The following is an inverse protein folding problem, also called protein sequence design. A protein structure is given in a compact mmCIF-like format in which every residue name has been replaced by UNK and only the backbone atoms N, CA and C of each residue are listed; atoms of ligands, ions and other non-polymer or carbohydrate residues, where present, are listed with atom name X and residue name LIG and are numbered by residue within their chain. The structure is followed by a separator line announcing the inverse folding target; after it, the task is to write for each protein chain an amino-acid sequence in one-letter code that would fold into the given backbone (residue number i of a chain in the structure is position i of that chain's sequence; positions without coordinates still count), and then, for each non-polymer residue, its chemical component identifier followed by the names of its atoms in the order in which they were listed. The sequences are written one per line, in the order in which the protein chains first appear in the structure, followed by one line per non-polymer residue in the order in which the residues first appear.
data_IF_085712351116
#
_entry.id   IF_085712351116
#
_cell.length_a   1.000
_cell.length_b   1.000
_cell.length_c   1.000
_cell.angle_alpha   90.00
_cell.angle_beta   90.00
_cell.angle_gamma   90.00
#
_symmetry.space_group_name_H-M   'P 1'
#
loop_
_entity.id
_entity.type
_entity.pdbx_description
1 polymer ?
#
# COMPACT_ATOMS: atom_id res chain seq x y z
N UNK A 1 -16.02 -8.03 29.21
CA UNK A 1 -15.95 -7.05 28.55
C UNK A 1 -14.96 -5.97 29.43
N UNK A 2 -13.95 -5.62 28.61
CA UNK A 2 -12.61 -5.23 29.36
C UNK A 2 -12.94 -3.92 29.81
N UNK A 3 -12.98 -3.62 31.07
CA UNK A 3 -13.15 -1.77 31.42
C UNK A 3 -11.91 -1.40 31.99
N UNK A 4 -11.43 -0.32 31.60
CA UNK A 4 -10.36 -0.16 32.08
C UNK A 4 -10.15 1.55 32.58
N UNK A 5 -9.30 1.77 33.72
CA UNK A 5 -10.07 3.22 34.28
C UNK A 5 -9.97 4.21 33.47
N UNK A 6 -9.92 4.40 32.03
CA UNK A 6 -10.01 5.03 31.02
C UNK A 6 -11.64 4.91 30.22
N UNK A 7 -12.13 4.32 30.48
CA UNK A 7 -13.16 4.06 29.53
C UNK A 7 -13.25 2.54 28.81
N UNK A 8 -14.20 1.86 28.13
CA UNK A 8 -14.37 1.03 26.99
C UNK A 8 -12.99 1.17 26.14
N UNK A 9 -12.20 -0.35 26.54
CA UNK A 9 -11.19 -0.82 25.82
C UNK A 9 -11.18 -0.71 24.29
N UNK A 10 -12.41 -0.43 23.37
CA UNK A 10 -12.80 -0.81 22.48
C UNK A 10 -12.79 0.70 21.65
N UNK A 11 -13.25 1.54 22.57
CA UNK A 11 -13.14 2.78 22.21
C UNK A 11 -11.75 4.24 22.20
N UNK A 12 -11.05 3.61 23.19
CA UNK A 12 -9.61 4.64 23.34
C UNK A 12 -8.50 3.04 23.60
N UNK A 13 -7.50 3.36 22.46
CA UNK A 13 -7.08 4.26 21.58
C UNK A 13 -8.07 4.03 20.68
N UNK A 14 -8.61 4.83 20.01
CA UNK A 14 -8.78 4.38 18.12
C UNK A 14 -7.70 4.55 17.22
N UNK A 15 -6.74 3.78 17.32
CA UNK A 15 -5.66 3.51 16.57
C UNK A 15 -6.06 3.64 15.18
N UNK A 16 -6.97 2.97 14.63
CA UNK A 16 -7.54 2.96 13.31
C UNK A 16 -9.41 3.89 13.53
N UNK A 17 -8.83 5.26 12.96
CA UNK A 17 -10.51 6.05 13.05
C UNK A 17 -11.53 5.66 12.12
N UNK A 18 -12.58 6.16 12.51
CA UNK A 18 -13.70 6.17 11.84
C UNK A 18 -13.85 6.37 10.27
N UNK A 19 -13.07 6.83 9.80
CA UNK A 19 -12.65 7.27 8.25
C UNK A 19 -12.11 6.08 7.81
N UNK A 20 -11.16 5.19 8.20
CA UNK A 20 -10.34 3.73 7.80
C UNK A 20 -11.59 3.23 7.44
N UNK A 21 -12.33 2.79 8.26
CA UNK A 21 -13.82 1.69 8.28
C UNK A 21 -14.36 2.28 7.30
N UNK A 22 -14.86 3.64 7.42
CA UNK A 22 -15.71 4.59 6.33
C UNK A 22 -15.36 3.99 4.98
N UNK A 23 -13.97 4.55 4.77
CA UNK A 23 -12.89 4.42 3.13
C UNK A 23 -13.26 2.96 2.91
N UNK A 24 -12.58 2.01 3.84
CA UNK A 24 -12.72 0.61 3.32
C UNK A 24 -14.26 0.17 3.19
N UNK A 25 -15.17 0.55 3.81
CA UNK A 25 -16.54 0.17 3.08
C UNK A 25 -16.86 0.61 1.79
N UNK A 26 -16.55 1.64 1.73
CA UNK A 26 -16.96 2.48 0.53
C UNK A 26 -15.87 1.74 -0.64
N UNK A 27 -14.73 1.44 -0.55
CA UNK A 27 -13.81 0.42 -1.25
C UNK A 27 -14.47 -0.73 -1.90
N UNK A 28 -15.32 -1.71 -0.49
CA UNK A 28 -15.66 -3.02 -0.93
C UNK A 28 -16.53 -2.56 -1.90
N UNK A 29 -17.72 -1.63 -1.54
CA UNK A 29 -18.89 -1.14 -2.29
C UNK A 29 -18.15 -0.80 -3.64
N UNK A 30 -17.50 -0.44 -4.54
CA UNK A 30 -16.36 -0.11 -5.44
C UNK A 30 -16.69 -1.16 -5.84
N UNK A 31 -15.60 -2.00 -4.95
CA UNK A 31 -15.19 -3.65 -5.76
C UNK A 31 -15.82 -4.35 -6.21
N UNK A 32 -17.25 -4.41 -5.55
CA UNK A 32 -18.61 -5.10 -5.64
C UNK A 32 -19.23 -4.40 -7.23
N UNK A 33 -19.32 -3.00 -7.35
CA UNK A 33 -19.51 -2.60 -8.68
C UNK A 33 -18.93 -2.61 -9.44
N UNK A 34 -17.06 -2.71 -9.34
CA UNK A 34 -16.54 -3.32 -10.87
C UNK A 34 -16.60 -4.49 -11.71
N UNK A 35 -17.00 -5.69 -10.35
CA UNK A 35 -16.94 -6.97 -10.63
C UNK A 35 -18.70 -7.08 -11.75
N UNK A 36 -18.93 -6.22 -11.43
CA UNK A 36 -20.56 -6.71 -11.94
C UNK A 36 -20.09 -5.43 -13.73
N UNK A 37 -19.83 -4.27 -13.37
CA UNK A 37 -19.20 -3.65 -14.87
C UNK A 37 -18.16 -4.74 -15.50
N UNK A 38 -17.33 -5.06 -15.11
CA UNK A 38 -16.76 -5.93 -15.95
C UNK A 38 -17.34 -6.78 -16.37
N UNK A 39 -18.17 -7.97 -15.61
CA UNK A 39 -19.16 -8.94 -16.14
C UNK A 39 -19.65 -8.50 -17.39
N UNK A 40 -20.38 -7.24 -17.63
CA UNK A 40 -21.24 -6.35 -18.54
C UNK A 40 -20.30 -5.90 -19.32
N UNK A 41 -19.29 -6.18 -19.45
CA UNK A 41 -18.44 -5.46 -20.91
C UNK A 41 -17.92 -3.93 -20.42
N UNK A 42 -18.70 -3.40 -19.57
CA UNK A 42 -18.15 -2.09 -19.61
C UNK A 42 -17.11 -1.58 -19.32
N UNK A 43 -15.72 -1.53 -19.77
CA UNK A 43 -14.27 -1.66 -19.66
C UNK A 43 -14.11 -0.32 -19.30
N UNK A 44 -14.54 0.74 -20.12
CA UNK A 44 -13.91 2.02 -19.53
C UNK A 44 -14.69 2.15 -18.28
N UNK A 45 -16.26 1.71 -18.06
CA UNK A 45 -16.36 2.49 -16.23
C UNK A 45 -15.84 1.73 -15.79
N UNK A 46 -15.39 0.42 -15.70
CA UNK A 46 -14.78 -0.71 -15.09
C UNK A 46 -13.11 -0.32 -14.67
N UNK A 47 -12.69 0.52 -15.46
CA UNK A 47 -10.95 0.76 -15.46
C UNK A 47 -11.58 2.18 -14.41
N UNK A 48 -12.33 3.12 -14.40
CA UNK A 48 -12.78 4.25 -13.73
C UNK A 48 -12.73 3.87 -12.02
N UNK A 49 -13.64 2.74 -12.28
CA UNK A 49 -13.94 2.66 -11.12
C UNK A 49 -13.04 1.46 -10.23
N UNK A 50 -11.86 0.75 -10.88
CA UNK A 50 -10.82 0.04 -10.24
C UNK A 50 -9.79 1.14 -9.68
N UNK A 51 -9.92 2.18 -10.92
CA UNK A 51 -8.85 3.45 -10.01
C UNK A 51 -9.51 4.17 -8.84
N UNK A 52 -10.66 4.23 -8.48
CA UNK A 52 -11.01 4.68 -7.22
C UNK A 52 -10.87 3.42 -6.40
N UNK A 53 -10.94 2.64 -6.45
CA UNK A 53 -10.75 1.42 -5.76
C UNK A 53 -9.57 2.19 -4.96
N UNK A 54 -8.11 2.21 -5.61
CA UNK A 54 -6.73 2.40 -5.69
C UNK A 54 -6.51 4.02 -4.71
N UNK A 55 -7.90 4.72 -5.26
CA UNK A 55 -7.42 5.89 -4.53
C UNK A 55 -7.86 5.60 -3.14
N UNK A 56 -9.34 4.84 -3.41
CA UNK A 56 -9.86 4.67 -1.65
C UNK A 56 -8.47 3.88 -0.70
N UNK A 57 -7.87 3.14 -1.11
CA UNK A 57 -6.82 2.37 -1.13
C UNK A 57 -5.69 2.95 -0.23
N UNK A 58 -5.59 3.89 -1.01
CA UNK A 58 -4.25 5.23 -0.58
C UNK A 58 -4.79 5.75 0.80
N UNK A 59 -5.90 6.23 0.73
CA UNK A 59 -6.38 6.76 2.07
C UNK A 59 -6.98 5.93 2.84
N UNK A 60 -6.80 4.74 3.39
CA UNK A 60 -7.00 4.04 4.47
C UNK A 60 -5.67 3.71 4.53
N UNK A 61 -4.86 3.07 4.01
CA UNK A 61 -3.11 3.31 4.10
C UNK A 61 -2.82 4.89 4.98
N UNK A 62 -3.55 5.96 4.32
CA UNK A 62 -3.24 7.28 5.22
C UNK A 62 -3.47 7.04 6.55
N UNK A 63 -4.93 6.89 7.06
CA UNK A 63 -5.85 6.79 8.02
C UNK A 63 -4.75 5.63 8.76
N UNK A 64 -4.78 4.74 8.77
CA UNK A 64 -3.61 3.72 9.55
C UNK A 64 -2.07 4.43 9.93
N UNK A 65 -1.11 4.55 8.96
CA UNK A 65 -0.10 5.47 9.21
C UNK A 65 -0.55 6.67 10.58
N UNK A 66 -0.94 7.42 9.89
CA UNK A 66 -1.20 8.86 10.72
C UNK A 66 -1.60 8.29 12.43
N UNK A 67 -2.67 7.00 11.87
CA UNK A 67 -3.16 6.66 13.57
C UNK A 67 -1.81 5.95 14.50
N UNK A 68 -1.21 4.95 13.51
CA UNK A 68 -0.50 4.28 14.34
C UNK A 68 0.85 5.53 14.92
N UNK A 69 1.33 5.93 14.13
CA UNK A 69 2.25 7.30 14.21
C UNK A 69 1.48 8.41 15.35
N UNK A 70 0.59 8.60 15.83
CA UNK A 70 0.24 9.29 16.76
C UNK A 70 0.05 8.49 18.05
N UNK A 71 -0.21 7.18 17.99
CA UNK A 71 -0.06 6.48 19.16
C UNK A 71 1.29 5.59 19.63
N UNK A 72 2.27 6.33 18.42
CA UNK A 72 3.32 5.00 18.21
C UNK A 72 4.26 4.94 19.78
N UNK A 73 4.15 5.84 20.71
CA UNK A 73 5.33 6.16 21.93
C UNK A 73 4.63 5.42 23.28
N UNK A 74 2.97 5.35 23.15
CA UNK A 74 2.05 4.40 24.01
C UNK A 74 1.64 3.01 23.54
N UNK A 75 1.98 2.87 22.35
CA UNK A 75 1.93 1.57 22.11
C UNK A 75 3.33 0.31 22.32
N UNK A 76 4.57 1.28 21.60
CA UNK A 76 6.06 0.74 21.54
C UNK A 76 5.85 0.79 23.43
N UNK A 77 5.70 1.29 24.56
CA UNK A 77 5.92 0.82 25.85
C UNK A 77 4.59 0.12 26.34
N UNK A 78 3.43 -0.22 26.21
CA UNK A 78 2.71 -1.07 26.65
C UNK A 78 2.28 -2.18 25.82
N UNK A 79 2.40 -1.91 24.42
CA UNK A 79 1.16 -2.81 23.79
C UNK A 79 2.65 -3.32 22.57
N UNK A 80 3.53 -3.81 22.47
CA UNK A 80 4.46 -4.17 21.65
C UNK A 80 4.04 -4.95 20.50
N UNK A 81 3.75 -5.88 20.97
CA UNK A 81 2.55 -6.95 19.81
C UNK A 81 1.65 -6.27 19.09
N UNK A 82 0.54 -5.80 19.54
CA UNK A 82 -0.65 -5.08 18.93
C UNK A 82 0.18 -3.91 17.86
N UNK A 83 0.78 -3.57 17.94
CA UNK A 83 1.72 -2.46 17.32
C UNK A 83 2.49 -3.12 16.06
N UNK A 84 3.03 -4.67 16.56
CA UNK A 84 3.85 -4.95 15.24
C UNK A 84 2.65 -6.10 14.24
N UNK A 85 1.50 -6.55 14.97
CA UNK A 85 0.35 -7.15 14.42
C UNK A 85 -0.13 -5.76 13.54
N UNK A 86 -0.56 -4.40 14.00
CA UNK A 86 -0.82 -3.46 12.84
C UNK A 86 -0.01 -3.20 11.70
N UNK A 87 1.09 -3.50 12.13
CA UNK A 87 2.07 -3.47 11.02
C UNK A 87 2.30 -4.56 9.77
N UNK A 88 2.13 -5.03 10.79
CA UNK A 88 2.11 -7.03 9.76
C UNK A 88 1.03 -7.47 9.03
N UNK A 89 -0.26 -6.94 9.85
CA UNK A 89 -1.55 -7.35 9.06
C UNK A 89 -1.68 -6.50 8.44
N UNK A 90 -2.18 -5.24 9.45
CA UNK A 90 -3.09 -4.29 8.65
C UNK A 90 -2.36 -3.30 7.53
N UNK A 91 -1.32 -2.75 7.73
CA UNK A 91 -0.64 -1.79 6.82
C UNK A 91 -0.56 -2.52 5.73
N UNK A 92 0.95 -3.53 5.76
CA UNK A 92 1.42 -4.76 5.28
C UNK A 92 -0.25 -5.33 4.27
N UNK A 93 -0.51 -5.54 4.64
CA UNK A 93 -2.47 -6.19 4.29
C UNK A 93 -3.30 -5.72 2.88
N UNK A 94 -3.30 -3.59 3.21
CA UNK A 94 -3.95 -2.80 2.66
C UNK A 94 -2.69 -2.26 1.73
N UNK A 95 -1.39 -2.72 1.63
CA UNK A 95 -0.64 -2.33 0.72
C UNK A 95 -0.65 -3.04 -0.15
N UNK A 96 -0.08 -4.69 0.12
CA UNK A 96 -0.52 -5.65 -0.92
C UNK A 96 -1.89 -5.51 -1.80
N UNK A 97 -3.33 -5.12 -1.29
CA UNK A 97 -4.01 -4.91 -2.35
C UNK A 97 -4.44 -3.76 -2.70
N UNK A 98 -3.50 -2.81 -2.32
CA UNK A 98 -2.97 -1.37 -3.11
C UNK A 98 -2.57 -1.77 -4.08
N UNK A 99 -1.36 -2.22 -3.70
CA UNK A 99 -0.41 -2.54 -4.89
C UNK A 99 -0.89 -3.55 -6.38
N UNK A 100 -1.86 -4.58 -5.92
CA UNK A 100 -2.85 -5.16 -5.96
C UNK A 100 -3.77 -4.38 -7.50
N UNK A 101 -4.20 -3.96 -6.88
CA UNK A 101 -5.08 -2.72 -7.68
C UNK A 101 -4.98 -1.83 -8.87
N UNK A 102 -3.79 -1.57 -8.06
CA UNK A 102 -2.77 -0.40 -9.50
C UNK A 102 -2.99 -1.25 -10.16
N UNK A 103 -1.98 -2.17 -10.37
CA UNK A 103 -1.43 -3.39 -11.29
C UNK A 103 -2.86 -3.58 -12.10
N UNK A 104 -3.71 -3.94 -11.28
CA UNK A 104 -5.39 -5.01 -11.91
C UNK A 104 -5.63 -3.16 -12.90
N UNK A 105 -5.13 -2.15 -12.18
CA UNK A 105 -5.94 -1.17 -12.94
C UNK A 105 -5.60 -1.12 -14.28
N UNK A 106 -3.99 -1.12 -14.63
CA UNK A 106 -3.06 -0.48 -15.73
C UNK A 106 -3.55 -1.75 -16.31
N UNK A 107 -3.62 -3.04 -15.86
CA UNK A 107 -4.48 -4.27 -16.92
C UNK A 107 -5.61 -4.01 -17.41
N UNK A 108 -6.51 -3.37 -16.64
CA UNK A 108 -7.67 -2.84 -17.75
C UNK A 108 -7.90 -1.75 -18.13
N UNK A 109 -6.63 -0.82 -18.06
CA UNK A 109 -6.07 0.56 -18.96
C UNK A 109 -5.49 -0.19 -20.35
N UNK A 110 -4.74 -1.06 -20.21
CA UNK A 110 -3.95 -1.48 -21.26
C UNK A 110 -5.95 -2.42 -22.27
N UNK A 111 -6.47 -3.05 -21.72
CA UNK A 111 -7.55 -3.55 -22.64
C UNK A 111 -8.35 -1.98 -22.77
N UNK A 112 -8.70 -1.23 -22.10
CA UNK A 112 -9.21 -0.56 -23.00
C UNK A 112 -8.70 0.64 -24.27
N UNK A 113 -7.50 0.74 -23.58
CA UNK A 113 -6.96 0.99 -25.00
C UNK A 113 -6.71 0.08 -26.27
N UNK A 114 -6.62 -0.64 -25.85
CA UNK A 114 -6.27 -1.33 -27.28
C UNK A 114 -8.25 -2.15 -28.07
N UNK A 115 -9.13 -2.25 -27.19
CA UNK A 115 -10.53 -2.14 -27.75
C UNK A 115 -11.03 -1.21 -28.07
N UNK A 116 -10.93 0.15 -26.98
CA UNK A 116 -11.57 1.14 -27.15
C UNK A 116 -10.47 2.20 -28.02
N UNK A 117 -9.71 2.63 -27.55
CA UNK A 117 -8.54 3.13 -28.38
C UNK A 117 -8.22 3.07 -29.66
N UNK A 118 -8.44 1.79 -30.01
CA UNK A 118 -7.54 1.32 -31.49
C UNK A 118 -5.94 1.08 -31.11
N UNK A 119 -5.13 1.33 -30.26
CA UNK A 119 -4.09 1.26 -29.82
C UNK A 119 -3.74 -0.48 -30.38
N UNK A 120 -2.30 -0.94 -30.68
CA UNK A 120 -1.95 -2.14 -30.72
C UNK A 120 -1.70 -2.61 -29.39
N UNK A 121 -1.83 -4.25 -28.99
CA UNK A 121 -1.48 -4.31 -27.84
C UNK A 121 0.09 -4.57 -27.60
N UNK A 122 1.11 -4.68 -28.18
CA UNK A 122 2.31 -4.14 -27.81
C UNK A 122 2.58 -2.73 -27.38
N UNK A 123 2.01 -1.50 -28.17
CA UNK A 123 2.30 -0.12 -27.41
C UNK A 123 1.14 -0.94 -26.18
N UNK A 124 0.46 -0.72 -26.08
CA UNK A 124 -0.47 -1.12 -24.87
C UNK A 124 -0.22 -1.28 -23.97
N UNK A 125 1.07 -2.68 -23.97
CA UNK A 125 1.69 -3.07 -22.92
C UNK A 125 2.72 -2.30 -22.72
N UNK A 126 3.89 -1.85 -23.82
CA UNK A 126 4.92 -0.90 -23.21
C UNK A 126 4.13 0.44 -22.54
N UNK A 127 3.10 0.78 -23.00
CA UNK A 127 2.73 2.07 -21.84
C UNK A 127 2.06 1.69 -20.51
N UNK A 128 2.01 0.63 -20.15
CA UNK A 128 1.63 0.20 -18.59
C UNK A 128 2.61 -0.18 -18.26
N UNK A 129 3.66 -1.06 -18.68
CA UNK A 129 4.64 -1.41 -17.96
C UNK A 129 5.56 -0.08 -17.89
N UNK A 130 5.84 0.70 -18.51
CA UNK A 130 6.18 2.40 -18.38
C UNK A 130 5.66 3.10 -17.20
N UNK A 131 4.21 3.33 -17.31
CA UNK A 131 3.47 3.95 -16.11
C UNK A 131 4.10 3.00 -14.93
N UNK A 132 3.86 1.37 -14.30
CA UNK A 132 4.20 0.74 -13.57
C UNK A 132 5.68 0.69 -12.99
N UNK A 133 6.83 0.92 -14.19
CA UNK A 133 8.14 1.08 -13.75
C UNK A 133 8.27 3.02 -12.99
N UNK A 134 7.67 3.94 -13.58
CA UNK A 134 7.29 4.94 -13.09
C UNK A 134 6.53 5.21 -11.71
N UNK A 135 5.69 4.32 -11.21
CA UNK A 135 5.19 3.78 -9.75
C UNK A 135 5.95 3.21 -8.80
N UNK A 136 7.00 2.63 -9.74
CA UNK A 136 7.88 1.22 -8.64
C UNK A 136 8.71 2.69 -8.30
N UNK A 137 9.44 3.44 -9.23
CA UNK A 137 10.11 4.17 -8.72
C UNK A 137 9.95 5.71 -7.99
N UNK A 138 8.64 6.17 -8.12
CA UNK A 138 8.13 7.14 -7.32
C UNK A 138 7.71 6.88 -5.97
N UNK A 139 7.18 5.84 -5.69
CA UNK A 139 6.96 4.92 -4.84
C UNK A 139 8.66 4.75 -3.52
N UNK A 140 9.33 3.94 -4.09
CA UNK A 140 10.85 3.75 -3.65
C UNK A 140 11.10 5.47 -3.17
N UNK A 141 11.70 6.72 -3.80
CA UNK A 141 11.99 7.41 -3.40
C UNK A 141 10.65 8.14 -2.25
N UNK A 142 9.45 8.12 -2.29
CA UNK A 142 8.41 8.48 -1.29
C UNK A 142 8.65 7.90 -0.06
N UNK A 143 9.26 6.42 -0.12
CA UNK A 143 9.07 6.00 1.02
C UNK A 143 10.51 5.77 1.58
N UNK A 144 11.58 6.30 0.97
CA UNK A 144 12.68 6.66 1.73
C UNK A 144 13.31 7.62 2.11
N UNK A 145 12.69 8.67 1.36
CA UNK A 145 12.54 9.98 1.40
C UNK A 145 11.92 10.72 2.00
N UNK A 146 11.00 10.92 2.11
CA UNK A 146 9.29 11.44 2.22
C UNK A 146 8.86 10.60 3.54
N UNK A 147 8.48 9.66 3.30
CA UNK A 147 7.48 8.64 4.38
C UNK A 147 8.09 7.59 5.05
N UNK A 148 9.51 7.86 5.29
CA UNK A 148 10.11 6.89 6.13
C UNK A 148 9.69 6.69 7.05
N UNK A 149 9.29 7.71 8.03
CA UNK A 149 8.91 7.77 9.05
C UNK A 149 7.76 6.75 9.56
N UNK A 150 6.46 7.05 8.64
CA UNK A 150 5.20 5.86 8.77
C UNK A 150 5.71 4.66 8.14
N UNK A 151 6.21 4.81 7.02
CA UNK A 151 6.02 3.31 6.10
C UNK A 151 7.30 2.84 6.24
N UNK A 152 8.34 2.88 7.16
CA UNK A 152 9.52 1.73 7.45
C UNK A 152 8.92 0.66 6.70
N UNK A 153 8.03 0.21 7.63
CA UNK A 153 7.99 -1.51 7.73
C UNK A 153 6.84 -2.42 6.73
N UNK A 154 6.71 -1.28 5.74
CA UNK A 154 5.58 -1.85 4.76
C UNK A 154 6.81 -2.26 3.18
N UNK A 155 6.47 -3.67 3.69
CA UNK A 155 7.62 -4.33 2.43
C UNK A 155 6.66 -4.83 1.70
N UNK A 156 5.25 -4.99 1.83
CA UNK A 156 5.02 -6.34 0.79
C UNK A 156 4.67 -5.67 -0.77
N UNK A 157 4.73 -4.07 -1.04
CA UNK A 157 4.83 -3.67 -2.46
C UNK A 157 5.55 -4.42 -3.39
N UNK A 158 6.89 -4.63 -3.20
CA UNK A 158 7.68 -5.10 -4.01
C UNK A 158 7.50 -6.70 -4.86
N UNK A 159 7.23 -7.08 -3.29
CA UNK A 159 6.65 -8.89 -3.62
C UNK A 159 5.28 -9.18 -4.57
N UNK A 160 4.69 -8.06 -4.75
CA UNK A 160 3.38 -8.21 -4.69
C UNK A 160 3.44 -8.10 -6.62
N UNK A 161 4.55 -6.19 -6.92
CA UNK A 161 4.81 -6.05 -7.87
C UNK A 161 5.89 -7.50 -8.90
N UNK A 162 6.56 -8.06 -8.13
CA UNK A 162 7.64 -9.61 -8.45
C UNK A 162 6.27 -10.32 -9.13
N UNK A 163 5.55 -10.91 -8.37
CA UNK A 163 4.63 -12.16 -8.69
C UNK A 163 3.53 -11.76 -9.68
N UNK A 164 3.42 -10.19 -9.35
CA UNK A 164 2.73 -10.03 -10.98
C UNK A 164 3.49 -10.08 -11.63
N UNK A 165 4.58 -9.18 -12.21
CA UNK A 165 5.48 -9.77 -13.65
C UNK A 165 5.90 -10.67 -13.84
N UNK A 166 6.10 -12.01 -13.01
CA UNK A 166 6.53 -13.32 -12.67
C UNK A 166 4.92 -13.80 -13.38
N UNK A 167 4.11 -13.34 -13.06
CA UNK A 167 2.63 -14.13 -13.51
C UNK A 167 2.70 -13.65 -14.90
N UNK A 168 2.85 -12.32 -15.30
CA UNK A 168 3.17 -11.70 -16.89
C UNK A 168 4.01 -13.02 -17.62
N UNK A 169 5.18 -12.76 -16.89
CA UNK A 169 6.45 -13.15 -17.70
C UNK A 169 6.21 -14.75 -17.90
N UNK A 170 5.54 -15.52 -17.21
CA UNK A 170 5.18 -17.12 -17.66
C UNK A 170 4.06 -16.99 -18.61
N UNK A 171 3.24 -16.02 -19.07
CA UNK A 171 2.12 -16.21 -20.09
C UNK A 171 2.46 -15.49 -21.55
N UNK A 172 3.78 -15.00 -21.17
CA UNK A 172 3.77 -13.94 -22.37
C UNK A 172 4.74 -13.97 -22.48
N UNK A 173 6.32 -14.49 -22.44
CA UNK A 173 7.94 -14.80 -22.57
C UNK A 173 7.94 -15.81 -23.44
N UNK A 174 8.32 -15.65 -24.96
CA UNK A 174 9.33 -16.85 -25.48
C UNK A 174 10.64 -16.19 -24.95
N UNK A 175 11.96 -17.11 -24.96
CA UNK A 175 13.00 -17.16 -24.64
C UNK A 175 13.43 -17.31 -25.76
N UNK A 176 12.87 -18.03 -26.89
CA UNK A 176 13.75 -18.34 -28.14
C UNK A 176 13.58 -16.84 -29.62
N UNK A 177 12.31 -16.20 -29.12
CA UNK A 177 12.31 -14.78 -29.84
C UNK A 177 11.44 -13.71 -28.84
N UNK A 178 12.58 -12.90 -27.81
CA UNK A 178 11.77 -12.32 -26.81
C UNK A 178 10.73 -10.86 -27.25
N UNK A 179 9.62 -10.98 -27.46
CA UNK A 179 8.96 -9.87 -27.48
C UNK A 179 9.65 -7.95 -26.85
N UNK A 180 9.47 -7.31 -27.39
CA UNK A 180 9.70 -5.97 -27.06
C UNK A 180 9.41 -5.76 -25.39
N UNK A 181 7.74 -6.19 -25.25
CA UNK A 181 7.78 -6.07 -23.94
C UNK A 181 7.72 -7.36 -22.52
N UNK A 182 8.03 -8.30 -23.44
CA UNK A 182 8.64 -9.78 -22.71
C UNK A 182 10.07 -8.77 -22.31
N UNK A 183 10.85 -8.53 -22.91
CA UNK A 183 12.68 -7.98 -22.59
C UNK A 183 11.84 -6.77 -21.45
N UNK A 184 11.02 -5.60 -21.60
CA UNK A 184 10.57 -4.60 -20.60
C UNK A 184 10.57 -5.42 -19.34
N UNK A 185 9.48 -6.27 -19.41
CA UNK A 185 8.78 -7.12 -17.90
C UNK A 185 10.36 -7.95 -17.19
N UNK A 186 11.12 -8.50 -17.86
CA UNK A 186 12.47 -9.29 -17.40
C UNK A 186 13.31 -8.05 -17.01
N UNK A 187 13.72 -6.67 -17.42
CA UNK A 187 14.16 -6.28 -16.86
C UNK A 187 13.57 -4.92 -15.63
N UNK A 188 12.32 -4.90 -15.76
CA UNK A 188 11.44 -4.26 -14.34
C UNK A 188 11.51 -5.04 -13.30
N UNK A 189 11.40 -6.41 -13.92
CA UNK A 189 11.47 -7.67 -12.36
C UNK A 189 12.76 -7.85 -12.06
N UNK A 190 13.80 -7.61 -12.68
CA UNK A 190 14.86 -7.49 -12.10
C UNK A 190 15.40 -5.96 -11.28
N UNK A 191 14.88 -4.92 -11.42
CA UNK A 191 14.90 -3.81 -11.09
C UNK A 191 14.07 -4.26 -9.17
N UNK A 192 12.44 -4.25 -9.60
CA UNK A 192 12.00 -4.66 -8.41
C UNK A 192 12.33 -5.80 -7.48
N UNK A 193 13.12 -6.59 -7.85
CA UNK A 193 13.97 -7.87 -6.97
C UNK A 193 15.39 -6.75 -5.97
N UNK A 194 16.25 -5.47 -7.27
CA UNK A 194 17.04 -5.37 -6.45
C UNK A 194 16.32 -4.17 -5.71
N UNK A 195 15.45 -3.48 -6.25
CA UNK A 195 14.54 -2.53 -5.06
C UNK A 195 14.66 -3.24 -3.55
N UNK A 196 13.38 -4.36 -4.02
CA UNK A 196 13.31 -5.07 -2.61
C UNK A 196 14.16 -5.71 -1.96
N UNK A 197 15.80 -5.93 -2.41
CA UNK A 197 16.70 -6.30 -1.19
C UNK A 197 17.32 -5.22 -0.70
N UNK A 198 17.00 -4.23 -1.88
CA UNK A 198 17.93 -2.91 -1.06
C UNK A 198 17.08 -2.21 0.18
N UNK A 199 15.99 -2.32 -0.15
CA UNK A 199 14.50 -1.71 0.55
C UNK A 199 14.77 -2.58 2.16
N UNK A 200 15.04 -4.04 2.20
CA UNK A 200 15.05 -4.91 3.32
C UNK A 200 16.91 -4.54 4.21
N UNK A 201 17.58 -4.18 3.38
CA UNK A 201 18.54 -3.89 4.28
C UNK A 201 18.50 -3.10 4.72
N UNK A 202 18.51 -1.86 4.05
CA UNK A 202 18.09 -0.49 4.70
C UNK A 202 16.86 -0.45 5.60
N UNK A 203 15.91 -1.22 6.17
CA UNK A 203 15.05 -1.12 7.00
C UNK A 203 16.00 -1.67 8.17
N UNK A 204 16.40 -3.27 7.77
CA UNK A 204 17.07 -3.86 8.99
C UNK A 204 18.55 -2.40 9.73
N UNK A 205 19.19 -2.02 8.48
CA UNK A 205 20.18 -1.30 9.06
C UNK A 205 19.46 0.29 9.74
N UNK A 206 18.39 0.84 9.53
CA UNK A 206 17.61 1.64 9.99
C UNK A 206 16.95 0.86 11.49
N UNK A 207 16.57 0.16 11.59
CA UNK A 207 15.81 -0.67 12.83
C UNK A 207 17.03 -1.13 13.79
N UNK A 208 18.38 -1.60 13.61
CA UNK A 208 19.66 -1.63 14.15
C UNK A 208 20.13 -0.42 14.52
N UNK A 209 19.87 0.92 14.09
CA UNK A 209 20.50 1.93 14.88
C UNK A 209 19.24 2.74 15.09
N UNK A 210 18.43 2.75 14.93
CA UNK A 210 17.36 3.45 15.88
C UNK A 210 16.91 2.73 17.11
N UNK A 211 16.64 1.91 17.23
CA UNK A 211 16.70 0.98 18.42
C UNK A 211 17.52 1.32 19.48
N UNK A 212 18.84 1.81 19.28
CA UNK A 212 19.53 2.01 20.21
C UNK A 212 19.73 3.48 20.59
N UNK A 213 18.74 4.14 19.86
CA UNK A 213 18.53 5.61 20.13
C UNK A 213 17.06 5.33 20.99
N UNK A 214 16.36 4.96 21.21
CA UNK A 214 14.97 4.95 21.74
C UNK A 214 14.79 4.52 23.13
N UNK A 215 16.06 3.98 23.56
CA UNK A 215 16.34 3.27 24.79
C UNK A 215 16.22 4.36 25.96
N UNK A 216 16.61 5.65 25.73
CA UNK A 216 17.17 6.37 26.30
C UNK A 216 16.26 7.56 26.75
N UNK A 217 15.46 8.14 25.77
CA UNK A 217 14.10 8.88 26.42
C UNK A 217 12.56 8.95 25.71
N UNK A 218 11.65 8.95 26.58
CA UNK A 218 10.63 9.49 27.05
C UNK A 218 9.31 8.56 27.86
N UNK A 219 8.56 9.82 28.47
CA UNK A 219 7.55 8.94 29.82
C UNK A 219 6.10 9.22 28.16
N UNK A 220 5.53 8.36 28.35
CA UNK A 220 4.49 8.21 27.19
C UNK A 220 3.50 8.48 27.72
N UNK A 221 2.86 9.60 26.91
CA UNK A 221 1.63 10.17 27.47
C UNK A 221 0.86 8.95 27.20
N UNK A 222 -0.39 9.39 27.81
CA UNK A 222 -1.63 8.18 28.02
C UNK A 222 -2.48 8.73 26.78
N UNK A 223 -3.04 7.49 26.19
CA UNK A 223 -4.38 7.85 24.97
C UNK A 223 -5.42 9.01 25.02
N UNK A 224 -5.55 9.46 26.19
CA UNK A 224 -6.15 10.57 26.65
C UNK A 224 -5.90 12.14 26.66
N UNK A 225 -4.39 11.95 27.05
CA UNK A 225 -3.74 13.30 26.58
C UNK A 225 -3.66 13.54 25.43
N UNK A 226 -2.97 12.50 24.47
CA UNK A 226 -2.64 12.40 22.88
C UNK A 226 -4.39 12.96 22.31
N UNK A 227 -5.50 12.34 22.28
CA UNK A 227 -6.91 12.73 22.66
C UNK A 227 -7.08 14.54 22.81
N UNK A 228 -7.16 14.60 23.99
CA UNK A 228 -6.98 15.91 24.35
C UNK A 228 -5.70 17.03 23.63
N UNK A 229 -4.87 16.62 23.74
CA UNK A 229 -3.65 17.59 22.75
C UNK A 229 -4.72 17.78 21.22
N UNK A 230 -4.59 16.72 20.79
CA UNK A 230 -5.65 16.92 19.41
C UNK A 230 -6.73 17.56 19.05
N UNK A 231 -7.58 18.10 20.63
CA UNK A 231 -8.90 18.56 20.22
C UNK A 231 -8.01 20.39 20.50
N UNK A 232 -7.71 20.03 21.48
CA UNK A 232 -7.04 21.72 21.70
C UNK A 232 -6.01 22.22 20.40
N UNK A 233 -5.74 21.50 19.60
CA UNK A 233 -4.53 22.11 17.69
C UNK A 233 -6.32 22.30 17.14
N UNK A 234 -7.09 21.77 16.91
CA UNK A 234 -8.11 22.08 16.01
C UNK A 234 -9.15 22.88 16.57
N UNK A 235 -9.21 23.48 17.78
CA UNK A 235 -9.79 24.56 18.44
C UNK A 235 -9.28 25.90 18.12
#
# INVERSE_FOLDING_TARGET
MCWNTDGWMYCEPAILPYGFYITWIINNIFNIIWLFLWDREYMVAGVIILALITFTNYIVLFFSYHGLNTYFSWLNKYYKVDLWLIRILVQNGVAVYTTWTTIATLLNFAVVLTYNGGVSRETAGTVVLSILLVEVILWFVAENFFLDKYVRYTLTVYPVVIVALCGNMTKNFNAESPSRNGIFIAVLLAISCLIFAVRVLLVVWRHLKHDVHQVSDSIPMSPKEISEKKKRIFV
#
